data_IF_418884870475
#
_entry.id   IF_418884870475
#
_cell.length_a   1.000
_cell.length_b   1.000
_cell.length_c   1.000
_cell.angle_alpha   90.00
_cell.angle_beta   90.00
_cell.angle_gamma   90.00
#
_symmetry.space_group_name_H-M   'P 1'
#
loop_
_entity.id
_entity.type
_entity.pdbx_description
1 polymer ?
#
# COMPACT_ATOMS: atom_id res chain seq x y z
N UNK A 1 -53.72 43.58 33.56
CA UNK A 1 -53.10 44.08 34.73
C UNK A 1 -52.86 43.08 35.73
N UNK A 2 -51.29 43.05 35.99
CA UNK A 2 -50.05 43.28 35.59
C UNK A 2 -48.94 42.28 35.29
N UNK A 3 -47.87 42.73 34.77
CA UNK A 3 -46.90 42.12 34.38
C UNK A 3 -45.47 42.18 35.29
N UNK A 4 -44.69 40.80 35.12
CA UNK A 4 -43.49 40.66 35.77
C UNK A 4 -42.91 39.66 34.84
N UNK A 5 -41.71 39.47 34.42
CA UNK A 5 -41.05 40.66 34.61
C UNK A 5 -39.60 39.65 35.16
N UNK A 6 -38.81 38.86 33.71
CA UNK A 6 -37.61 38.06 34.11
C UNK A 6 -36.80 38.02 33.11
N UNK A 7 -35.58 39.17 33.74
CA UNK A 7 -34.61 39.58 32.87
C UNK A 7 -33.90 37.99 32.06
N UNK A 8 -32.82 38.06 31.08
CA UNK A 8 -31.98 37.37 30.71
C UNK A 8 -30.19 37.30 31.11
N UNK A 9 -29.90 36.53 31.52
CA UNK A 9 -28.48 36.75 32.08
C UNK A 9 -27.35 36.42 30.49
N UNK A 10 -26.66 37.72 30.58
CA UNK A 10 -25.74 37.71 29.76
C UNK A 10 -24.60 36.59 29.75
N UNK A 11 -24.06 35.87 29.50
CA UNK A 11 -23.13 35.12 29.55
C UNK A 11 -21.88 35.75 28.60
N UNK A 12 -20.85 36.32 29.32
CA UNK A 12 -19.82 37.24 28.74
C UNK A 12 -18.43 36.06 28.04
N UNK A 13 -18.32 36.43 26.62
CA UNK A 13 -17.52 36.07 25.67
C UNK A 13 -15.85 36.14 26.37
N UNK A 14 -15.38 35.42 26.51
CA UNK A 14 -13.65 35.32 27.03
C UNK A 14 -12.78 35.31 25.98
N UNK A 15 -11.97 36.18 25.24
CA UNK A 15 -11.54 36.41 24.40
C UNK A 15 -9.91 35.48 24.73
N UNK A 16 -9.81 34.83 23.71
CA UNK A 16 -7.67 34.66 24.02
C UNK A 16 -6.62 35.49 23.65
N UNK A 17 -5.70 35.77 25.32
CA UNK A 17 -5.29 37.09 25.57
C UNK A 17 -4.23 36.64 24.11
N UNK A 18 -3.25 37.28 23.32
CA UNK A 18 -2.31 37.65 22.61
C UNK A 18 -1.22 38.19 23.42
N UNK A 19 -0.15 37.36 24.19
CA UNK A 19 0.92 38.14 24.40
C UNK A 19 1.83 37.89 23.29
N UNK A 20 1.86 39.09 23.22
CA UNK A 20 3.15 39.92 22.26
C UNK A 20 4.31 39.13 22.93
N UNK A 21 5.48 38.37 22.39
CA UNK A 21 7.15 39.00 23.06
C UNK A 21 7.76 39.26 21.38
N UNK A 22 8.15 40.65 21.42
CA UNK A 22 9.39 41.40 20.40
C UNK A 22 10.21 40.41 20.44
N UNK A 23 10.78 39.53 19.44
CA UNK A 23 12.38 40.08 18.41
C UNK A 23 12.30 39.33 17.44
N UNK A 24 12.77 40.12 16.69
CA UNK A 24 13.76 39.46 15.56
C UNK A 24 13.43 38.72 14.08
N UNK A 25 13.06 39.46 13.21
CA UNK A 25 13.10 39.37 11.38
C UNK A 25 13.53 38.77 10.82
N UNK A 26 12.94 37.99 9.64
CA UNK A 26 12.88 38.27 8.33
C UNK A 26 11.98 37.64 7.91
N UNK A 27 10.85 38.68 6.96
CA UNK A 27 10.11 38.56 6.08
C UNK A 27 10.87 38.46 4.57
N UNK A 28 10.65 37.80 4.00
CA UNK A 28 10.94 37.66 2.48
C UNK A 28 8.73 37.14 1.79
N UNK A 29 8.78 38.35 1.35
CA UNK A 29 7.52 38.49 0.61
C UNK A 29 8.13 38.58 -0.90
N UNK A 30 8.09 38.24 -2.05
CA UNK A 30 8.26 38.50 -3.47
C UNK A 30 7.39 38.13 -4.07
N UNK A 31 6.38 38.74 -4.96
CA UNK A 31 5.25 38.60 -6.14
C UNK A 31 6.41 39.26 -7.57
N UNK A 32 6.58 38.34 -8.44
CA UNK A 32 6.83 39.01 -9.40
C UNK A 32 6.23 37.77 -10.69
N UNK A 33 5.38 38.67 -11.23
CA UNK A 33 4.72 38.27 -12.87
C UNK A 33 5.76 38.66 -13.89
N UNK A 34 4.96 37.70 -15.31
CA UNK A 34 5.39 38.59 -16.57
C UNK A 34 6.01 36.27 -16.83
N UNK A 35 5.29 35.89 -17.71
CA UNK A 35 4.81 36.17 -19.34
C UNK A 35 5.20 35.49 -20.35
N UNK A 36 5.08 34.89 -21.36
CA UNK A 36 4.72 34.58 -22.95
C UNK A 36 5.99 33.59 -23.36
N UNK A 37 4.89 32.68 -24.12
CA UNK A 37 5.92 32.26 -25.45
C UNK A 37 5.56 30.65 -25.81
N UNK A 38 4.76 30.43 -26.11
CA UNK A 38 4.53 29.89 -27.85
C UNK A 38 4.81 28.17 -28.07
N UNK A 39 3.38 28.19 -28.50
CA UNK A 39 3.35 26.65 -28.94
C UNK A 39 4.25 26.53 -30.98
N UNK A 40 5.14 25.52 -30.95
CA UNK A 40 5.18 25.09 -32.48
C UNK A 40 5.42 23.80 -32.53
N UNK A 41 4.54 23.46 -33.11
CA UNK A 41 4.07 22.09 -33.76
C UNK A 41 5.08 21.96 -35.18
N UNK A 42 5.92 21.58 -35.27
CA UNK A 42 5.75 21.04 -37.08
C UNK A 42 6.75 19.70 -37.33
N UNK A 43 6.16 19.05 -38.34
CA UNK A 43 6.01 17.45 -38.35
C UNK A 43 7.68 17.21 -39.38
N UNK A 44 7.97 16.05 -39.63
CA UNK A 44 7.93 14.65 -40.28
C UNK A 44 8.20 15.65 -42.17
N UNK A 45 9.96 14.81 -42.28
CA UNK A 45 10.27 14.17 -43.73
C UNK A 45 11.32 14.17 -44.18
N UNK A 46 11.76 13.05 -44.09
CA UNK A 46 12.36 11.88 -45.46
C UNK A 46 12.66 13.09 -46.78
N UNK A 47 14.42 12.52 -46.89
CA UNK A 47 15.10 12.25 -48.49
C UNK A 47 16.37 11.44 -47.50
N UNK A 48 16.80 10.40 -48.24
CA UNK A 48 16.97 9.74 -49.47
C UNK A 48 18.22 10.16 -49.81
N UNK A 49 19.12 8.64 -49.49
CA UNK A 49 20.47 8.87 -50.48
C UNK A 49 21.49 7.46 -50.27
N UNK A 50 21.37 6.78 -51.21
CA UNK A 50 22.08 5.38 -51.18
C UNK A 50 23.58 5.36 -51.86
N UNK A 51 24.39 4.39 -51.29
CA UNK A 51 25.75 4.16 -51.93
C UNK A 51 27.24 4.62 -51.35
N UNK A 52 28.00 3.84 -50.99
CA UNK A 52 29.13 4.00 -50.38
C UNK A 52 29.71 2.32 -49.48
N UNK A 53 29.81 1.38 -51.13
CA UNK A 53 30.61 0.10 -50.28
C UNK A 53 32.13 0.52 -49.99
N UNK A 54 32.37 -0.16 -49.06
CA UNK A 54 33.98 -0.30 -48.47
C UNK A 54 33.86 -1.64 -47.87
N UNK A 55 34.24 -2.94 -48.62
CA UNK A 55 34.68 -4.15 -47.74
C UNK A 55 36.29 -3.70 -47.25
N UNK A 56 36.62 -4.34 -45.84
CA UNK A 56 37.51 -5.15 -45.48
C UNK A 56 37.69 -5.44 -44.32
N UNK A 57 37.42 -6.31 -43.10
CA UNK A 57 38.56 -7.54 -43.39
C UNK A 57 39.34 -7.32 -41.77
N UNK A 58 38.61 -8.95 -40.52
CA UNK A 58 38.96 -9.32 -39.83
C UNK A 58 38.85 -8.93 -38.05
N UNK A 59 38.07 -9.84 -37.54
CA UNK A 59 38.75 -10.05 -36.25
C UNK A 59 37.62 -9.72 -35.38
N UNK A 60 37.10 -11.00 -34.15
CA UNK A 60 36.35 -10.73 -33.14
C UNK A 60 35.32 -11.38 -33.10
N UNK A 61 35.20 -12.28 -32.36
CA UNK A 61 33.74 -12.64 -32.02
C UNK A 61 33.00 -12.33 -30.58
N UNK A 62 32.06 -12.80 -30.80
CA UNK A 62 30.93 -12.86 -30.00
C UNK A 62 29.67 -13.48 -29.88
N UNK A 63 29.45 -14.60 -29.33
CA UNK A 63 27.94 -15.52 -29.52
C UNK A 63 26.73 -14.75 -28.83
N UNK A 64 26.52 -13.95 -29.81
CA UNK A 64 24.90 -13.17 -29.21
C UNK A 64 23.60 -14.41 -28.22
N UNK A 65 23.89 -14.10 -27.55
CA UNK A 65 22.43 -15.52 -26.33
C UNK A 65 22.79 -14.81 -25.30
N UNK A 66 22.00 -13.98 -25.16
CA UNK A 66 21.54 -13.10 -23.45
C UNK A 66 19.65 -12.67 -24.12
N UNK A 67 19.07 -13.12 -24.27
CA UNK A 67 17.43 -12.44 -24.29
C UNK A 67 16.12 -13.95 -24.85
N UNK A 68 16.44 -14.88 -24.09
CA UNK A 68 15.31 -15.85 -23.83
C UNK A 68 15.22 -16.11 -22.06
N UNK A 69 15.86 -15.66 -21.19
CA UNK A 69 15.74 -16.06 -19.70
C UNK A 69 14.78 -14.96 -18.85
N UNK A 70 14.69 -13.62 -19.52
CA UNK A 70 13.85 -12.82 -19.03
C UNK A 70 12.11 -12.81 -19.43
N UNK A 71 11.96 -13.57 -20.31
CA UNK A 71 10.70 -13.81 -20.73
C UNK A 71 10.13 -14.83 -19.90
N UNK A 72 10.44 -16.08 -19.36
CA UNK A 72 10.14 -16.93 -19.40
C UNK A 72 9.68 -16.96 -17.87
N UNK A 73 10.84 -15.73 -16.80
CA UNK A 73 10.53 -15.51 -15.47
C UNK A 73 9.24 -14.35 -14.85
N UNK A 74 9.10 -13.38 -16.20
CA UNK A 74 7.61 -12.99 -15.37
C UNK A 74 6.60 -13.65 -15.65
N UNK A 75 6.09 -14.58 -17.19
CA UNK A 75 5.10 -15.45 -17.14
C UNK A 75 4.55 -16.75 -16.35
N UNK A 76 6.09 -17.16 -14.81
CA UNK A 76 6.14 -18.06 -13.70
C UNK A 76 5.37 -17.16 -12.78
N UNK A 77 5.79 -16.01 -12.77
CA UNK A 77 5.30 -14.99 -11.85
C UNK A 77 3.87 -14.37 -11.50
N UNK A 78 3.30 -14.15 -12.79
CA UNK A 78 2.02 -13.83 -13.08
C UNK A 78 1.29 -14.89 -12.69
N UNK A 79 1.56 -16.53 -13.36
CA UNK A 79 0.61 -17.47 -13.16
C UNK A 79 0.37 -17.91 -11.40
N UNK A 80 1.47 -17.70 -10.71
CA UNK A 80 1.35 -17.70 -9.30
C UNK A 80 0.21 -16.75 -8.62
N UNK A 81 -0.40 -15.54 -9.29
CA UNK A 81 -1.20 -15.01 -8.17
C UNK A 81 -2.26 -15.41 -8.93
N UNK A 82 -3.12 -15.74 -10.36
CA UNK A 82 -3.71 -16.43 -10.46
C UNK A 82 -3.83 -17.72 -9.50
N UNK A 83 -3.53 -18.69 -9.58
CA UNK A 83 -3.28 -19.79 -8.33
C UNK A 83 -3.66 -19.17 -7.15
N UNK A 84 -3.14 -18.37 -6.78
CA UNK A 84 -3.84 -17.86 -5.22
C UNK A 84 -5.20 -18.00 -5.23
N UNK A 85 -5.91 -17.51 -5.61
CA UNK A 85 -7.49 -18.03 -5.73
C UNK A 85 -7.85 -18.59 -5.57
N UNK A 86 -8.94 -18.34 -4.79
CA UNK A 86 -9.98 -20.39 -4.90
C UNK A 86 -11.69 -19.48 -4.51
N UNK A 87 -12.43 -20.33 -5.06
CA UNK A 87 -14.06 -19.90 -3.82
C UNK A 87 -14.07 -21.28 -3.37
N UNK A 88 -15.06 -20.47 -2.22
CA UNK A 88 -15.59 -21.41 -1.27
C UNK A 88 -16.46 -22.36 -1.88
N UNK A 89 -16.95 -23.52 -1.07
CA UNK A 89 -17.91 -24.70 -1.55
C UNK A 89 -19.16 -24.04 -0.96
N UNK A 90 -19.26 -23.51 0.30
CA UNK A 90 -20.34 -23.11 1.14
C UNK A 90 -21.16 -21.86 0.08
N UNK A 91 -22.25 -21.88 0.64
CA UNK A 91 -23.51 -20.60 0.60
C UNK A 91 -23.28 -19.63 1.32
N UNK A 92 -22.76 -18.15 1.24
CA UNK A 92 -23.40 -17.30 2.39
C UNK A 92 -23.59 -16.09 1.76
N UNK A 93 -24.73 -15.75 3.32
CA UNK A 93 -25.48 -14.44 2.89
C UNK A 93 -24.65 -12.92 2.82
N UNK A 94 -25.31 -12.16 2.82
CA UNK A 94 -24.65 -10.63 2.49
C UNK A 94 -24.37 -10.55 4.40
N UNK A 95 -24.93 -10.86 5.27
CA UNK A 95 -24.80 -10.89 6.85
C UNK A 95 -23.89 -11.55 7.67
N UNK A 96 -23.43 -12.54 6.73
CA UNK A 96 -22.53 -14.06 6.98
C UNK A 96 -20.81 -13.08 6.97
N UNK A 97 -20.28 -13.23 8.09
CA UNK A 97 -18.60 -13.27 8.60
C UNK A 97 -17.93 -13.72 7.21
N UNK A 98 -17.38 -13.23 5.90
CA UNK A 98 -17.27 -14.09 4.99
C UNK A 98 -15.58 -14.37 5.06
N UNK A 99 -14.97 -13.25 5.77
CA UNK A 99 -13.47 -13.68 6.28
C UNK A 99 -13.22 -14.92 7.25
N UNK A 100 -14.46 -15.49 7.98
CA UNK A 100 -14.46 -16.68 8.66
C UNK A 100 -14.81 -18.13 7.91
N UNK A 101 -15.65 -17.71 6.58
CA UNK A 101 -15.27 -18.98 5.41
C UNK A 101 -14.41 -18.95 5.01
N UNK A 102 -13.72 -18.11 4.03
CA UNK A 102 -11.98 -17.94 4.01
C UNK A 102 -11.52 -18.60 4.84
N UNK A 103 -11.07 -18.66 5.89
CA UNK A 103 -10.28 -19.11 6.86
C UNK A 103 -10.57 -20.01 7.24
N UNK A 104 -12.15 -20.30 7.65
CA UNK A 104 -12.24 -22.15 7.62
C UNK A 104 -12.10 -22.69 6.77
N UNK A 105 -12.18 -22.62 5.13
CA UNK A 105 -12.07 -23.54 4.51
C UNK A 105 -10.56 -23.46 3.80
N UNK A 106 -10.14 -22.91 3.87
CA UNK A 106 -8.89 -22.50 3.24
C UNK A 106 -7.13 -22.17 3.83
N UNK A 107 -7.52 -22.26 5.89
CA UNK A 107 -6.85 -22.57 6.48
C UNK A 107 -6.36 -20.91 7.06
N UNK A 108 -5.80 -20.51 8.08
CA UNK A 108 -5.64 -18.85 9.17
C UNK A 108 -4.97 -18.19 7.88
N UNK A 109 -4.14 -18.44 7.09
CA UNK A 109 -3.91 -17.55 6.07
C UNK A 109 -4.33 -17.12 4.59
N UNK A 110 -5.89 -17.51 4.94
CA UNK A 110 -6.64 -17.09 3.48
C UNK A 110 -7.39 -15.44 4.21
N UNK A 111 -7.65 -14.98 3.15
CA UNK A 111 -8.95 -14.05 3.47
C UNK A 111 -9.52 -13.85 2.14
N UNK A 112 -10.55 -13.27 2.32
CA UNK A 112 -11.41 -12.74 1.09
C UNK A 112 -10.65 -11.76 0.10
N UNK A 113 -11.08 -12.22 -0.94
CA UNK A 113 -10.22 -11.18 -2.49
C UNK A 113 -10.94 -9.85 -2.29
N UNK A 114 -10.13 -9.07 -2.55
CA UNK A 114 -10.72 -7.69 -2.89
C UNK A 114 -10.41 -7.23 -3.36
N UNK A 115 -11.21 -6.40 -4.61
CA UNK A 115 -11.27 -5.87 -5.87
C UNK A 115 -10.04 -4.97 -6.36
N UNK A 116 -9.84 -4.22 -5.38
CA UNK A 116 -8.43 -3.06 -5.38
C UNK A 116 -7.23 -3.50 -5.75
N UNK A 117 -6.95 -4.80 -4.77
CA UNK A 117 -5.76 -5.39 -3.95
C UNK A 117 -5.49 -6.72 -4.61
N UNK A 118 -6.68 -7.36 -5.15
CA UNK A 118 -6.01 -8.91 -5.67
C UNK A 118 -6.51 -8.98 -7.14
N UNK A 119 -7.72 -8.17 -7.40
CA UNK A 119 -8.15 -8.06 -8.83
C UNK A 119 -7.71 -7.27 -9.62
N UNK A 120 -8.08 -6.14 -8.89
CA UNK A 120 -7.32 -5.09 -9.85
C UNK A 120 -5.65 -4.77 -10.76
N UNK A 121 -5.22 -5.50 -9.92
CA UNK A 121 -3.63 -5.91 -10.46
C UNK A 121 -3.68 -6.60 -11.57
N UNK A 122 -4.59 -7.74 -11.60
CA UNK A 122 -4.53 -8.45 -13.03
C UNK A 122 -4.75 -8.02 -14.30
N UNK A 123 -4.47 -8.41 -15.07
CA UNK A 123 -4.90 -7.86 -16.39
C UNK A 123 -6.34 -8.69 -16.96
N UNK A 124 -7.33 -7.88 -17.96
CA UNK A 124 -8.51 -8.39 -17.88
C UNK A 124 -8.36 -10.15 -18.55
N UNK A 125 -7.58 -10.06 -19.26
CA UNK A 125 -7.30 -11.83 -19.81
C UNK A 125 -6.33 -12.51 -18.77
N UNK A 126 -6.09 -12.55 -17.66
CA UNK A 126 -5.87 -13.03 -16.30
C UNK A 126 -6.98 -13.03 -15.76
N UNK A 127 -7.92 -12.17 -15.75
CA UNK A 127 -9.29 -12.21 -15.07
C UNK A 127 -9.70 -13.13 -15.56
N UNK A 128 -10.29 -13.13 -17.01
CA UNK A 128 -10.82 -14.42 -17.68
C UNK A 128 -10.20 -15.78 -17.69
N UNK A 129 -9.18 -16.14 -17.03
CA UNK A 129 -8.58 -17.41 -17.40
C UNK A 129 -8.70 -17.65 -15.56
N UNK A 130 -8.98 -16.66 -14.68
CA UNK A 130 -9.38 -17.01 -13.57
C UNK A 130 -10.93 -17.35 -13.27
N UNK A 131 -11.55 -16.73 -13.92
CA UNK A 131 -13.12 -16.77 -13.87
C UNK A 131 -13.31 -18.64 -14.16
N UNK A 132 -12.26 -18.83 -15.63
CA UNK A 132 -12.67 -19.83 -16.19
C UNK A 132 -11.88 -21.26 -15.62
N UNK A 133 -11.47 -21.01 -14.72
CA UNK A 133 -10.45 -21.65 -13.42
C UNK A 133 -11.50 -22.50 -12.70
N UNK A 134 -11.40 -21.21 -12.03
CA UNK A 134 -12.90 -21.39 -10.64
C UNK A 134 -14.37 -21.61 -11.23
N UNK A 135 -14.28 -21.87 -12.90
CA UNK A 135 -16.19 -22.65 -13.54
C UNK A 135 -16.94 -21.14 -13.16
N UNK A 136 -16.49 -19.66 -13.57
CA UNK A 136 -17.25 -18.74 -13.01
C UNK A 136 -18.27 -18.73 -14.38
N UNK A 137 -19.14 -18.98 -14.67
CA UNK A 137 -20.10 -19.16 -15.76
C UNK A 137 -20.37 -17.36 -15.88
N UNK A 138 -20.55 -16.89 -17.56
CA UNK A 138 -20.99 -15.57 -17.60
C UNK A 138 -22.71 -15.68 -17.33
N UNK A 139 -23.24 -14.68 -16.47
CA UNK A 139 -24.51 -15.00 -16.20
C UNK A 139 -25.59 -13.24 -15.70
N UNK A 140 -26.71 -13.45 -15.58
CA UNK A 140 -26.87 -12.08 -15.51
C UNK A 140 -28.11 -12.18 -14.63
N UNK A 141 -27.46 -11.29 -13.35
CA UNK A 141 -28.39 -11.38 -11.94
C UNK A 141 -29.35 -12.57 -11.06
N UNK A 142 -28.06 -13.48 -11.57
CA UNK A 142 -28.20 -14.83 -11.15
C UNK A 142 -26.90 -15.39 -9.91
N UNK A 143 -25.83 -15.11 -10.36
CA UNK A 143 -24.67 -15.54 -9.26
C UNK A 143 -24.31 -14.11 -8.79
N UNK A 144 -23.79 -14.56 -7.27
CA UNK A 144 -23.04 -13.66 -6.39
C UNK A 144 -21.98 -14.15 -5.74
N UNK A 145 -20.64 -13.55 -6.27
CA UNK A 145 -19.44 -14.11 -5.47
C UNK A 145 -18.90 -12.79 -4.63
N UNK A 146 -18.87 -13.30 -3.55
CA UNK A 146 -18.28 -12.14 -2.46
C UNK A 146 -17.20 -11.93 -2.09
N UNK A 147 -16.66 -10.06 -2.55
CA UNK A 147 -15.69 -9.76 -2.20
C UNK A 147 -15.66 -8.77 -0.94
N UNK A 148 -14.77 -8.39 -0.96
CA UNK A 148 -13.91 -6.93 -0.80
C UNK A 148 -14.07 -5.70 -1.75
N UNK A 149 -13.89 -4.12 -1.01
CA UNK A 149 -13.81 -3.48 -1.89
C UNK A 149 -12.80 -2.34 -0.84
N UNK A 150 -11.49 -1.85 -1.34
CA UNK A 150 -10.69 -1.06 -0.09
C UNK A 150 -10.59 -1.90 1.22
N UNK A 151 -11.37 -3.06 1.47
CA UNK A 151 -10.89 -3.77 2.51
C UNK A 151 -12.24 -3.96 3.45
N UNK A 152 -13.30 -3.39 2.56
CA UNK A 152 -14.95 -3.20 3.57
C UNK A 152 -15.74 -4.35 2.67
N UNK A 153 -16.29 -4.75 3.50
CA UNK A 153 -17.67 -6.01 3.39
C UNK A 153 -18.45 -5.41 2.84
N UNK A 154 -19.12 -4.06 3.27
CA UNK A 154 -20.24 -3.20 2.72
C UNK A 154 -19.96 -2.16 2.01
N UNK A 155 -20.40 -1.82 1.18
CA UNK A 155 -20.82 -0.12 0.54
C UNK A 155 -21.21 0.67 1.38
N UNK A 156 -22.45 0.26 1.48
CA UNK A 156 -23.47 1.45 2.58
C UNK A 156 -24.61 0.66 3.37
N UNK A 157 -24.75 0.67 4.42
CA UNK A 157 -25.26 -0.10 5.20
C UNK A 157 -25.24 -1.55 5.49
N UNK A 158 -25.82 -2.26 5.17
CA UNK A 158 -25.96 -4.12 4.87
C UNK A 158 -25.59 -4.10 3.66
N UNK A 159 -25.78 -3.45 2.39
CA UNK A 159 -25.18 -3.85 1.63
C UNK A 159 -23.46 -4.33 1.10
N UNK A 160 -23.44 -5.95 0.71
CA UNK A 160 -22.60 -6.54 0.66
C UNK A 160 -21.77 -5.92 -0.84
N UNK A 161 -20.46 -6.49 -1.01
CA UNK A 161 -19.72 -6.13 -2.15
C UNK A 161 -20.11 -7.30 -2.69
N UNK A 162 -19.79 -7.49 -4.08
CA UNK A 162 -19.69 -9.22 -5.22
C UNK A 162 -19.40 -8.59 -6.30
N UNK A 163 -19.18 -9.71 -7.38
CA UNK A 163 -18.98 -9.24 -8.48
C UNK A 163 -19.90 -10.94 -9.16
N UNK A 164 -20.56 -10.43 -10.71
CA UNK A 164 -20.47 -11.19 -11.28
C UNK A 164 -19.67 -11.05 -12.97
N UNK A 165 -20.13 -12.10 -13.21
CA UNK A 165 -18.92 -12.53 -14.44
C UNK A 165 -20.08 -12.20 -16.07
N UNK A 166 -19.96 -10.82 -16.83
CA UNK A 166 -20.83 -10.08 -17.64
C UNK A 166 -20.46 -9.91 -19.16
N UNK A 167 -19.14 -10.82 -19.17
CA UNK A 167 -18.30 -10.04 -20.10
C UNK A 167 -18.88 -8.68 -21.05
N UNK A 168 -18.04 -7.83 -20.09
CA UNK A 168 -18.28 -6.28 -20.28
C UNK A 168 -19.88 -5.72 -20.69
N UNK A 169 -21.42 -6.57 -20.68
CA UNK A 169 -22.48 -6.21 -20.43
C UNK A 169 -23.50 -6.33 -19.12
N UNK A 170 -22.88 -5.51 -18.05
CA UNK A 170 -23.61 -5.99 -17.18
C UNK A 170 -25.16 -5.19 -17.28
N UNK A 171 -26.54 -6.00 -16.24
CA UNK A 171 -27.69 -5.68 -16.71
C UNK A 171 -28.17 -4.04 -16.17
N UNK A 172 -28.87 -3.52 -16.37
CA UNK A 172 -29.38 -1.97 -16.80
C UNK A 172 -30.17 -1.96 -15.32
N UNK A 173 -30.44 -3.30 -14.41
CA UNK A 173 -30.69 -2.79 -12.90
C UNK A 173 -29.65 -2.97 -11.89
N UNK A 174 -28.25 -3.44 -12.57
CA UNK A 174 -27.23 -3.52 -12.01
C UNK A 174 -26.10 -2.18 -11.19
N UNK A 175 -26.13 -2.69 -9.83
CA UNK A 175 -25.55 -1.26 -9.29
C UNK A 175 -24.22 -1.33 -9.52
N UNK A 176 -22.92 -0.74 -10.49
CA UNK A 176 -22.40 -1.14 -11.01
C UNK A 176 -21.28 -0.08 -10.32
N UNK A 177 -20.14 -0.39 -9.31
CA UNK A 177 -19.13 0.41 -8.69
C UNK A 177 -17.82 0.08 -9.54
N UNK A 178 -17.46 -1.08 -10.25
CA UNK A 178 -16.68 -1.34 -11.01
C UNK A 178 -16.77 -2.46 -12.42
N UNK A 179 -15.65 -2.33 -13.21
CA UNK A 179 -15.30 -3.34 -14.40
C UNK A 179 -14.06 -3.79 -14.63
N UNK A 180 -13.92 -4.99 -14.73
CA UNK A 180 -12.42 -5.61 -15.15
C UNK A 180 -12.56 -6.62 -15.31
N UNK A 181 -12.33 -6.14 -16.86
CA UNK A 181 -11.90 -7.96 -17.74
C UNK A 181 -13.48 -8.42 -18.13
N UNK A 182 -14.42 -9.70 -18.03
CA UNK A 182 -15.44 -10.05 -17.75
C UNK A 182 -16.54 -9.81 -16.64
N UNK A 183 -16.01 -9.35 -15.77
CA UNK A 183 -16.27 -8.83 -14.49
C UNK A 183 -16.83 -7.50 -14.02
N UNK A 184 -18.27 -7.33 -12.82
CA UNK A 184 -18.27 -6.36 -12.75
C UNK A 184 -18.92 -6.80 -11.27
N UNK A 185 -17.94 -5.69 -10.53
CA UNK A 185 -18.60 -4.77 -9.60
C UNK A 185 -20.04 -4.34 -8.96
N UNK A 186 -20.50 -4.95 -8.27
CA UNK A 186 -22.18 -4.12 -7.24
C UNK A 186 -21.43 -4.53 -6.19
N UNK A 187 -23.14 -4.06 -5.43
CA UNK A 187 -23.52 -4.14 -4.01
C UNK A 187 -24.76 -4.39 -3.65
N UNK A 188 -25.22 -5.20 -2.94
CA UNK A 188 -26.42 -5.72 -2.53
C UNK A 188 -27.13 -6.14 -1.17
N UNK A 189 -28.07 -5.99 -0.89
CA UNK A 189 -28.88 -6.72 0.47
C UNK A 189 -29.66 -8.05 -0.30
N UNK A 190 -30.08 -8.82 0.91
CA UNK A 190 -30.31 -10.18 0.44
C UNK A 190 -30.14 -11.08 -0.33
N UNK A 191 -28.61 -11.26 -0.76
CA UNK A 191 -28.28 -12.19 -1.82
C UNK A 191 -27.41 -13.28 -1.05
N UNK A 192 -27.12 -14.52 -1.49
CA UNK A 192 -26.37 -15.22 -1.27
C UNK A 192 -25.44 -16.10 -2.05
N UNK A 193 -24.57 -16.06 -2.03
CA UNK A 193 -23.27 -16.88 -3.18
C UNK A 193 -22.14 -17.55 -1.98
N UNK A 194 -20.83 -17.80 -2.88
CA UNK A 194 -19.82 -18.51 -2.39
C UNK A 194 -18.87 -17.02 -2.19
N UNK A 195 -17.90 -17.24 -1.72
CA UNK A 195 -17.12 -15.99 -1.06
C UNK A 195 -15.94 -16.33 -2.16
N UNK A 196 -15.05 -15.60 -2.67
CA UNK A 196 -13.96 -15.75 -3.57
C UNK A 196 -12.79 -15.08 -2.46
N UNK A 197 -11.69 -16.37 -2.60
CA UNK A 197 -10.55 -16.13 -1.64
C UNK A 197 -9.26 -16.02 -1.92
N UNK A 198 -8.10 -15.42 -0.98
CA UNK A 198 -6.72 -15.50 -1.49
C UNK A 198 -6.44 -16.21 -0.41
N UNK A 199 -5.75 -17.57 -1.46
CA UNK A 199 -4.82 -18.20 -0.50
C UNK A 199 -3.26 -17.60 0.18
N UNK A 200 -3.07 -17.25 1.34
CA UNK A 200 -1.59 -17.04 1.88
C UNK A 200 -0.75 -18.52 1.11
N UNK A 201 0.33 -17.97 0.77
CA UNK A 201 1.35 -19.25 0.58
C UNK A 201 2.05 -20.06 1.55
N UNK A 202 1.57 -21.09 1.82
CA UNK A 202 1.83 -21.69 3.08
C UNK A 202 3.51 -21.57 3.36
N UNK A 203 3.64 -20.43 4.16
CA UNK A 203 4.54 -19.69 4.80
C UNK A 203 4.65 -18.39 4.85
N UNK A 204 3.83 -17.59 4.23
CA UNK A 204 3.59 -16.15 4.57
C UNK A 204 2.79 -16.06 5.47
N UNK A 205 2.75 -15.67 6.87
CA UNK A 205 1.93 -14.65 7.65
C UNK A 205 1.27 -13.56 6.87
N UNK A 206 0.03 -13.46 7.02
CA UNK A 206 -0.93 -12.67 6.34
C UNK A 206 0.09 -11.00 6.11
N UNK A 207 0.42 -10.97 5.36
CA UNK A 207 0.76 -9.40 4.68
C UNK A 207 -0.13 -9.11 3.69
N UNK A 208 -1.24 -8.04 4.22
CA UNK A 208 -2.06 -8.02 3.11
C UNK A 208 -1.33 -7.55 1.89
N UNK A 209 -1.82 -8.16 0.71
CA UNK A 209 -1.05 -7.60 -0.33
C UNK A 209 -2.10 -6.70 -1.25
N UNK A 210 -1.24 -5.61 -1.32
CA UNK A 210 -1.28 -4.05 -1.96
C UNK A 210 -1.01 -2.99 -1.25
N UNK A 211 -0.37 -3.73 0.11
CA UNK A 211 0.76 -3.42 1.30
C UNK A 211 1.98 -3.08 0.19
N UNK A 212 2.48 -2.16 -0.25
CA UNK A 212 4.04 -2.40 -0.45
C UNK A 212 4.89 -2.73 0.19
N UNK A 213 4.85 -2.76 1.59
CA UNK A 213 5.12 -3.02 2.81
C UNK A 213 4.80 -4.15 3.13
N UNK A 214 5.23 -4.97 3.89
CA UNK A 214 4.89 -6.17 5.14
C UNK A 214 4.72 -5.15 6.09
N UNK A 215 4.07 -5.99 7.24
CA UNK A 215 3.97 -5.67 8.82
C UNK A 215 5.04 -4.67 8.87
N UNK A 216 5.01 -3.40 9.07
CA UNK A 216 6.16 -2.36 9.52
C UNK A 216 5.98 -2.01 10.84
N UNK A 217 6.93 -2.68 11.22
CA UNK A 217 6.34 -2.55 13.37
C UNK A 217 6.53 -1.20 13.97
N UNK A 218 5.27 -0.54 14.42
CA UNK A 218 5.16 0.43 15.00
C UNK A 218 6.55 1.66 15.56
N UNK A 219 7.84 0.55 15.81
CA UNK A 219 9.39 1.18 15.90
C UNK A 219 9.52 2.01 15.08
N UNK A 220 9.26 1.71 13.97
CA UNK A 220 10.18 2.42 12.89
C UNK A 220 9.00 3.22 12.18
N UNK A 221 8.04 3.90 12.45
CA UNK A 221 6.93 4.97 12.26
C UNK A 221 6.53 6.01 12.80
N UNK A 222 7.18 6.95 12.26
CA UNK A 222 7.29 8.81 12.98
C UNK A 222 6.67 9.63 12.41
N UNK A 223 5.92 10.41 12.95
CA UNK A 223 5.93 11.92 13.12
C UNK A 223 7.04 12.67 13.18
N UNK A 224 7.31 13.09 12.38
CA UNK A 224 8.77 14.21 12.89
C UNK A 224 9.06 15.71 12.55
N UNK A 225 9.53 16.40 13.70
CA UNK A 225 10.31 18.01 12.53
C UNK A 225 11.03 17.34 11.74
N UNK A 226 11.23 17.71 10.56
CA UNK A 226 12.17 17.78 9.23
C UNK A 226 12.35 19.47 8.42
N UNK A 227 12.98 18.99 7.79
CA UNK A 227 13.85 20.59 7.09
C UNK A 227 12.40 21.21 6.17
N UNK A 228 11.70 20.54 5.98
CA UNK A 228 10.43 20.55 4.80
C UNK A 228 10.49 21.01 3.73
N UNK A 229 12.20 20.70 3.40
CA UNK A 229 12.78 21.00 2.08
C UNK A 229 12.57 19.37 1.63
N UNK A 230 11.56 19.32 0.47
CA UNK A 230 11.15 17.82 -0.34
C UNK A 230 12.40 17.36 -1.45
N UNK A 231 13.07 18.42 -1.38
CA UNK A 231 14.67 18.22 -2.72
C UNK A 231 15.93 18.27 -1.54
N UNK A 232 16.31 18.18 -0.78
CA UNK A 232 17.52 17.76 0.04
C UNK A 232 17.75 16.33 0.61
N UNK A 233 18.49 15.94 0.08
CA UNK A 233 19.39 14.48 -0.44
C UNK A 233 19.58 14.02 1.26
N UNK A 234 19.84 15.16 2.38
CA UNK A 234 19.99 14.68 3.51
C UNK A 234 18.78 15.74 4.48
N UNK A 235 18.29 14.72 5.21
CA UNK A 235 17.15 15.40 5.99
C UNK A 235 17.93 15.18 7.85
N UNK A 236 17.38 16.37 8.82
CA UNK A 236 17.75 16.14 9.77
C UNK A 236 16.54 16.35 10.39
N UNK A 237 15.82 14.89 11.31
CA UNK A 237 14.58 14.87 12.15
C UNK A 237 14.94 15.24 13.25
N UNK A 238 14.01 15.36 13.85
CA UNK A 238 13.65 15.32 15.30
C UNK A 238 12.52 15.27 16.13
N UNK A 239 12.07 15.33 17.16
CA UNK A 239 10.93 15.18 17.94
C UNK A 239 10.14 13.77 17.05
N UNK A 240 10.58 12.80 17.21
CA UNK A 240 10.29 11.34 16.57
C UNK A 240 8.46 11.02 17.42
N UNK A 241 7.73 11.14 17.46
CA UNK A 241 6.21 11.67 17.80
C UNK A 241 5.56 10.18 17.29
N UNK A 242 4.67 9.92 17.60
CA UNK A 242 3.37 8.66 17.31
C UNK A 242 2.88 9.87 16.04
N UNK A 243 2.55 9.01 14.83
CA UNK A 243 1.80 9.63 13.38
C UNK A 243 0.84 10.74 13.77
N UNK A 244 1.04 12.28 13.03
CA UNK A 244 -0.03 12.64 12.85
C UNK A 244 -0.80 12.67 11.70
N UNK A 245 -2.07 12.71 12.36
CA UNK A 245 -3.30 12.65 11.30
C UNK A 245 -3.95 14.14 11.41
N UNK A 246 -3.35 15.09 10.23
CA UNK A 246 -4.62 16.46 10.32
C UNK A 246 -5.68 16.79 10.74
N UNK A 247 -6.53 16.17 10.46
CA UNK A 247 -7.76 15.91 10.95
C UNK A 247 -8.14 15.63 12.34
N UNK A 248 -7.42 15.06 12.91
CA UNK A 248 -7.39 13.76 13.89
C UNK A 248 -6.50 14.57 14.83
N UNK A 249 -5.22 14.68 14.83
CA UNK A 249 -4.24 14.84 16.19
C UNK A 249 -3.44 14.10 16.28
N UNK A 250 -2.77 13.72 16.92
CA UNK A 250 -1.13 12.44 17.15
C UNK A 250 -2.64 11.20 17.36
N UNK A 251 -1.93 10.04 16.65
CA UNK A 251 -2.85 8.88 16.61
C UNK A 251 -2.09 8.51 18.07
N UNK A 252 -2.95 7.01 18.61
CA UNK A 252 -2.96 6.33 19.62
C UNK A 252 -1.93 5.64 19.07
N UNK A 253 -0.45 4.86 19.68
CA UNK A 253 0.52 4.24 19.22
C UNK A 253 0.73 2.88 20.43
N UNK A 254 0.74 1.77 20.15
CA UNK A 254 1.28 1.67 21.08
C UNK A 254 2.55 0.72 20.23
N UNK A 255 3.70 1.14 20.99
CA UNK A 255 4.76 0.83 20.14
C UNK A 255 5.77 -1.05 20.29
N UNK A 256 4.87 -1.99 21.15
CA UNK A 256 5.57 -2.46 21.38
C UNK A 256 4.37 -3.73 20.55
N UNK A 257 3.44 -3.52 20.11
CA UNK A 257 2.67 -4.19 19.47
C UNK A 257 1.83 -3.89 18.23
N UNK A 258 1.51 -2.36 18.08
CA UNK A 258 0.98 -2.41 16.73
C UNK A 258 1.66 -2.00 15.48
N UNK A 259 1.17 -2.28 14.06
CA UNK A 259 2.29 -1.86 13.07
C UNK A 259 1.67 -1.64 11.83
N UNK A 260 2.08 -0.64 11.49
CA UNK A 260 1.69 -0.50 9.73
C UNK A 260 1.63 -1.05 8.40
N UNK A 261 0.91 -0.73 7.08
CA UNK A 261 1.19 -0.99 6.05
C UNK A 261 0.87 -0.02 5.18
N UNK A 262 1.86 0.44 4.31
CA UNK A 262 1.74 1.29 3.52
C UNK A 262 1.35 0.64 2.01
N UNK A 263 0.25 1.23 1.73
CA UNK A 263 -0.25 0.96 0.91
C UNK A 263 -0.39 1.56 -0.18
N UNK A 264 -0.05 1.30 -1.74
CA UNK A 264 -0.38 2.03 -3.02
C UNK A 264 -1.79 2.22 -3.59
N UNK A 265 -2.14 3.18 -3.70
CA UNK A 265 -3.23 3.79 -4.77
C UNK A 265 -3.15 3.53 -6.11
N UNK A 266 -4.08 3.53 -6.92
CA UNK A 266 -3.46 3.64 -8.36
C UNK A 266 -3.65 5.11 -9.28
N UNK A 267 -3.68 6.18 -8.02
CA UNK A 267 -2.79 7.59 -9.04
C UNK A 267 -1.50 7.93 -7.86
N UNK A 268 -0.98 7.27 -8.02
CA UNK A 268 0.83 6.45 -7.16
C UNK A 268 0.77 7.57 -5.89
N UNK A 269 -0.34 7.97 -5.15
CA UNK A 269 -0.72 8.31 -3.76
C UNK A 269 -0.09 6.80 -3.02
N UNK A 270 -0.08 6.68 -1.77
CA UNK A 270 0.02 6.30 -0.55
C UNK A 270 -0.85 6.52 0.55
N UNK A 271 -1.46 4.96 1.16
CA UNK A 271 -2.24 5.07 2.56
C UNK A 271 -1.65 4.53 3.72
N UNK A 272 -1.00 5.13 4.60
CA UNK A 272 -0.52 4.49 5.69
C UNK A 272 -1.70 4.32 6.72
N UNK A 273 -1.84 2.77 7.04
CA UNK A 273 -2.93 2.08 7.89
C UNK A 273 -2.19 1.81 9.28
N UNK A 274 -2.75 1.97 10.41
CA UNK A 274 -2.54 1.08 11.84
C UNK A 274 -2.95 0.16 11.97
N UNK A 275 -2.61 -0.77 12.53
CA UNK A 275 -3.49 -2.37 12.90
C UNK A 275 -2.97 -2.51 14.15
N UNK A 276 -3.54 -3.14 15.00
CA UNK A 276 -2.97 -3.82 16.28
C UNK A 276 -2.53 -5.13 16.17
N UNK A 277 -2.06 -5.54 17.24
CA UNK A 277 -1.54 -6.66 17.60
C UNK A 277 -2.36 -8.22 16.77
N UNK A 278 -3.84 -7.83 16.84
CA UNK A 278 -4.88 -8.58 16.54
C UNK A 278 -5.07 -8.42 14.84
N UNK A 279 -4.14 -7.40 14.44
CA UNK A 279 -4.45 -6.98 12.80
C UNK A 279 -6.07 -6.05 12.48
N UNK A 280 -6.64 -6.08 13.99
CA UNK A 280 -7.89 -5.12 14.17
C UNK A 280 -7.44 -3.70 13.14
N UNK A 281 -7.44 -3.04 12.33
CA UNK A 281 -7.06 -1.45 11.83
C UNK A 281 -7.75 -0.72 12.71
N UNK A 282 -6.38 0.29 13.28
CA UNK A 282 -7.02 1.15 14.23
C UNK A 282 -7.22 2.51 13.44
N UNK A 283 -6.47 3.36 12.54
CA UNK A 283 -6.47 3.89 11.98
C UNK A 283 -6.01 4.28 10.47
N UNK A 284 -6.26 5.13 10.24
CA UNK A 284 -5.58 5.51 7.95
C UNK A 284 -5.23 6.86 8.56
N UNK A 285 -4.21 6.84 8.00
CA UNK A 285 -3.85 8.25 7.83
C UNK A 285 -4.23 8.68 6.16
N UNK A 286 -4.54 9.96 5.86
CA UNK A 286 -4.99 10.69 4.77
C UNK A 286 -4.06 10.52 3.65
N UNK A 287 -4.30 10.05 2.69
CA UNK A 287 -3.53 9.67 1.21
C UNK A 287 -2.14 10.57 0.89
N UNK A 288 -1.20 10.10 1.30
CA UNK A 288 0.10 11.44 0.86
C UNK A 288 1.05 10.70 -0.17
N UNK A 289 2.10 11.18 -0.21
CA UNK A 289 2.97 10.76 -1.51
C UNK A 289 4.41 10.45 -0.64
N UNK A 290 4.70 9.30 -1.37
CA UNK A 290 6.52 9.15 -0.89
C UNK A 290 7.47 10.26 -1.60
N UNK A 291 8.46 10.67 -0.88
CA UNK A 291 8.55 12.27 -1.52
C UNK A 291 10.26 11.71 -1.94
N UNK A 292 10.72 11.32 -0.56
CA UNK A 292 11.71 11.15 -0.57
C UNK A 292 12.00 9.66 -0.15
N UNK A 293 13.04 9.16 -0.36
CA UNK A 293 13.88 7.21 0.21
C UNK A 293 15.18 7.48 0.01
N UNK A 294 15.88 6.43 0.80
CA UNK A 294 17.34 6.11 1.19
C UNK A 294 17.21 4.77 0.99
N UNK A 295 18.37 4.21 1.97
CA UNK A 295 17.93 2.70 2.42
C UNK A 295 18.30 3.00 4.11
N UNK A 296 17.83 4.13 4.23
CA UNK A 296 17.78 3.76 5.78
C UNK A 296 16.22 4.93 6.49
N UNK A 297 15.99 5.33 5.51
CA UNK A 297 13.99 5.98 5.81
C UNK A 297 13.51 6.32 4.40
N UNK A 298 12.23 6.44 4.51
CA UNK A 298 11.12 6.62 3.53
C UNK A 298 10.71 7.51 4.19
N UNK A 299 10.28 8.95 3.02
CA UNK A 299 9.07 10.11 3.88
C UNK A 299 8.01 10.32 3.52
N UNK A 300 7.11 9.78 3.97
CA UNK A 300 5.46 9.89 3.58
C UNK A 300 4.93 11.05 3.64
N UNK A 301 4.57 11.83 3.09
CA UNK A 301 3.99 13.62 3.14
C UNK A 301 2.48 13.32 2.33
N UNK A 302 2.16 14.27 3.57
CA UNK A 302 0.69 14.47 3.57
C UNK A 302 0.18 15.97 3.18
N UNK A 303 -0.34 16.24 2.63
CA UNK A 303 -0.53 17.51 1.75
C UNK A 303 0.68 18.48 1.69
N UNK A 304 1.78 18.21 1.53
CA UNK A 304 2.55 18.50 1.38
C UNK A 304 3.46 19.36 1.97
N UNK A 305 3.14 18.84 4.02
CA UNK A 305 4.15 19.19 4.94
C UNK A 305 4.13 18.19 5.90
N UNK A 306 3.19 17.41 6.53
CA UNK A 306 2.88 16.87 7.49
C UNK A 306 3.48 15.45 7.21
N UNK A 307 5.12 15.65 7.63
CA UNK A 307 5.88 14.30 6.97
C UNK A 307 5.62 13.11 8.36
N UNK A 308 5.75 11.79 8.17
CA UNK A 308 5.85 10.62 8.68
C UNK A 308 7.23 10.14 7.53
N UNK A 309 8.06 9.55 8.50
CA UNK A 309 9.21 8.33 8.09
C UNK A 309 9.08 7.35 8.82
N UNK A 310 9.33 6.78 7.48
CA UNK A 310 9.19 4.86 8.22
C UNK A 310 11.17 4.85 7.82
N UNK A 311 11.66 4.16 9.32
CA UNK A 311 12.78 3.92 9.27
C UNK A 311 13.52 2.38 8.84
N UNK A 312 14.52 2.53 8.42
CA UNK A 312 15.31 0.89 8.41
C UNK A 312 15.44 0.11 9.78
N UNK A 313 15.78 1.14 11.10
CA UNK A 313 15.67 1.01 12.00
C UNK A 313 14.76 1.37 13.11
N UNK A 314 15.07 0.33 14.31
CA UNK A 314 13.85 0.88 15.33
C UNK A 314 14.00 2.38 16.20
N UNK A 315 13.27 2.83 16.32
CA UNK A 315 13.24 4.28 17.40
C UNK A 315 12.57 4.24 18.66
N UNK A 316 12.96 5.42 19.33
CA UNK A 316 11.81 5.68 20.43
C UNK A 316 11.69 7.15 20.65
N UNK A 317 10.47 7.33 21.22
CA UNK A 317 10.07 8.85 21.00
C UNK A 317 10.54 9.62 21.53
N UNK A 318 10.54 10.94 20.83
CA UNK A 318 11.68 11.60 21.74
C UNK A 318 13.37 11.74 21.19
N UNK A 319 12.86 10.69 19.77
CA UNK A 319 14.78 10.73 19.10
C UNK A 319 14.44 11.60 18.22
N UNK A 320 16.55 11.22 17.75
CA UNK A 320 16.40 12.61 16.68
C UNK A 320 17.38 11.77 15.52
N UNK A 321 17.59 11.79 14.41
CA UNK A 321 18.29 11.33 13.72
C UNK A 321 18.90 12.26 12.37
N UNK A 322 19.93 11.55 11.42
CA UNK A 322 19.92 12.45 10.35
C UNK A 322 19.51 11.32 9.03
N UNK A 323 19.74 11.26 8.09
CA UNK A 323 18.98 10.48 7.16
C UNK A 323 19.79 11.44 5.55
N UNK A 324 20.46 10.42 5.10
CA UNK A 324 21.36 10.93 3.75
C UNK A 324 21.00 10.04 2.68
N UNK A 325 21.32 10.37 1.51
CA UNK A 325 21.91 9.92 0.15
C UNK A 325 19.69 9.69 -0.37
N UNK A 326 18.83 10.23 0.34
CA UNK A 326 17.79 10.62 -0.10
C UNK A 326 17.53 10.90 -1.77
N UNK A 327 16.26 10.14 -2.04
CA UNK A 327 16.73 10.34 -3.80
C UNK A 327 14.84 11.05 -3.63
N UNK A 328 14.85 11.78 -4.34
CA UNK A 328 13.91 12.63 -4.73
C UNK A 328 12.49 11.95 -5.61
N UNK A 329 11.47 11.50 -5.39
CA UNK A 329 10.20 10.53 -6.29
C UNK A 329 10.89 9.20 -6.46
N UNK A 330 11.26 8.49 -5.51
CA UNK A 330 12.16 7.43 -5.30
C UNK A 330 10.85 6.31 -6.21
N UNK A 331 11.75 5.63 -6.87
CA UNK A 331 11.43 4.43 -7.92
C UNK A 331 10.16 3.49 -7.23
N UNK A 332 9.41 2.95 -7.64
CA UNK A 332 8.83 1.76 -6.76
C UNK A 332 9.32 0.65 -6.00
N UNK A 333 10.65 0.42 -6.70
CA UNK A 333 11.61 -0.76 -6.57
C UNK A 333 12.70 -0.33 -5.34
N UNK A 334 12.34 1.13 -4.89
CA UNK A 334 13.03 1.61 -3.72
C UNK A 334 12.09 1.65 -2.51
N UNK A 335 10.82 1.60 -2.83
CA UNK A 335 9.82 1.90 -1.40
C UNK A 335 10.12 0.69 -1.22
N UNK A 336 9.87 -0.91 -2.16
CA UNK A 336 9.78 -1.75 -2.16
C UNK A 336 10.64 -2.83 -1.42
N UNK A 337 11.83 -1.73 -1.05
CA UNK A 337 12.77 -2.55 -0.33
C UNK A 337 12.85 -2.25 1.02
N UNK A 338 12.11 -1.50 1.90
CA UNK A 338 11.75 -1.04 3.24
C UNK A 338 10.62 -1.83 3.60
N UNK A 339 9.81 -2.74 2.87
CA UNK A 339 8.37 -3.34 2.72
C UNK A 339 9.35 -4.95 3.25
N UNK A 340 10.68 -5.33 2.37
CA UNK A 340 11.04 -6.74 2.81
C UNK A 340 11.88 -6.60 3.94
N UNK A 341 12.29 -5.17 4.24
CA UNK A 341 13.52 -5.52 5.91
C UNK A 341 12.94 -5.98 6.49
N UNK A 342 14.17 -7.47 6.99
CA UNK A 342 13.63 -8.46 7.98
C UNK A 342 13.76 -8.09 9.23
N UNK A 343 12.24 -8.19 9.93
CA UNK A 343 12.51 -8.81 11.03
C UNK A 343 13.67 -9.53 12.20
N UNK A 344 14.13 -10.03 10.46
CA UNK A 344 15.22 -11.36 11.30
C UNK A 344 16.82 -10.79 10.68
N UNK A 345 17.57 -9.99 11.40
CA UNK A 345 18.63 -10.01 12.34
C UNK A 345 19.09 -10.47 13.25
N UNK A 346 18.08 -10.50 14.27
CA UNK A 346 18.77 -10.64 15.54
C UNK A 346 18.37 -12.13 16.45
N UNK A 347 17.75 -13.12 15.20
CA UNK A 347 18.10 -14.64 16.00
C UNK A 347 18.90 -15.48 15.21
N UNK A 348 19.46 -14.68 14.14
CA UNK A 348 20.72 -15.62 13.70
C UNK A 348 21.95 -15.26 14.53
N UNK A 349 22.26 -14.84 14.68
CA UNK A 349 23.21 -14.30 15.58
C UNK A 349 23.36 -14.87 17.66
N UNK A 350 22.18 -15.08 17.83
CA UNK A 350 21.63 -15.48 18.83
C UNK A 350 22.15 -17.08 18.70
N UNK A 351 21.51 -18.15 17.53
CA UNK A 351 21.83 -19.64 17.48
C UNK A 351 23.26 -19.65 17.10
N UNK A 352 23.90 -18.97 16.68
CA UNK A 352 25.81 -19.16 16.51
C UNK A 352 26.29 -18.65 17.57
N UNK A 353 26.09 -17.90 18.77
CA UNK A 353 26.56 -17.76 19.81
C UNK A 353 26.53 -18.47 20.59
N UNK A 354 24.86 -19.22 20.97
CA UNK A 354 24.84 -20.28 21.59
C UNK A 354 25.42 -21.73 20.98
N UNK A 355 25.76 -22.06 19.89
CA UNK A 355 26.49 -22.74 19.43
C UNK A 355 28.31 -22.58 19.65
N UNK A 356 28.88 -21.61 19.67
CA UNK A 356 29.94 -21.37 19.86
C UNK A 356 30.09 -21.22 21.34
N UNK A 357 29.40 -21.20 22.58
CA UNK A 357 29.80 -21.14 23.75
C UNK A 357 29.69 -22.84 24.40
N UNK A 358 29.18 -23.56 23.64
CA UNK A 358 28.90 -24.66 23.98
C UNK A 358 30.27 -25.82 23.67
N UNK A 359 30.99 -25.48 23.30
CA UNK A 359 32.71 -26.06 22.93
C UNK A 359 32.32 -27.81 23.12
N UNK A 360 31.47 -28.59 22.46
CA UNK A 360 31.41 -29.58 21.87
C UNK A 360 31.33 -29.68 20.86
N UNK A 361 32.83 -30.48 19.53
CA UNK A 361 32.86 -30.76 18.43
C UNK A 361 32.30 -32.07 18.11
N UNK A 362 30.74 -32.01 18.20
CA UNK A 362 30.25 -32.85 17.18
C UNK A 362 28.90 -32.33 16.35
N UNK A 363 29.53 -32.18 15.15
CA UNK A 363 28.43 -32.05 13.73
C UNK A 363 26.75 -32.66 14.03
N UNK A 364 26.86 -33.65 14.31
CA UNK A 364 25.34 -34.84 14.43
C UNK A 364 24.22 -34.31 15.45
N UNK A 365 23.91 -33.38 16.57
CA UNK A 365 23.10 -33.49 17.51
C UNK A 365 22.17 -32.47 16.91
N UNK A 366 21.82 -31.34 15.56
CA UNK A 366 20.86 -30.14 15.59
C UNK A 366 19.66 -30.94 14.79
N UNK A 367 19.33 -32.28 14.36
CA UNK A 367 18.55 -32.43 13.64
C UNK A 367 17.16 -33.44 14.46
N UNK A 368 17.16 -33.04 15.79
CA UNK A 368 16.32 -33.44 16.56
C UNK A 368 15.43 -32.86 17.72
N UNK A 369 15.34 -31.61 17.65
CA UNK A 369 14.74 -30.90 18.44
C UNK A 369 13.91 -29.92 17.49
N UNK A 370 13.20 -30.31 16.32
CA UNK A 370 11.57 -29.32 15.98
C UNK A 370 11.15 -30.78 15.14
#
# INVERSE_FOLDING_TARGET
MEAGGEQPQVFAEEQPMISQSEDGRAAWRAQAYVAKGAVLLTALAVCGGVCGLARYITGGGAPASTSRFAMTNQLQIKSADVQSFSLTDGMYTDLDEHASACTGEFGLGARVADWDMDLGPLSPSEVDSLMDRLNISTTFNQKNYFVQEAGRQYYSGSRAYFFEKHDGKPPGNWMVHGQHGSITLGSWFGISGPVLCVRGGAGAEASPRGALCGRISAKRVFDVQWSGDEHQTTQFCSGFSAPYHPHKGRTTVDRETDYYNLVEKANGKFSLRQYGADGTLKETLPDGKVTLASQDAIFYIIDGWFGTVITSAEHRDGDAASFGGLTDNPSREVVSQYCEAPEKQVQAESCMTVCRAKGTGEESSCASAF
#
